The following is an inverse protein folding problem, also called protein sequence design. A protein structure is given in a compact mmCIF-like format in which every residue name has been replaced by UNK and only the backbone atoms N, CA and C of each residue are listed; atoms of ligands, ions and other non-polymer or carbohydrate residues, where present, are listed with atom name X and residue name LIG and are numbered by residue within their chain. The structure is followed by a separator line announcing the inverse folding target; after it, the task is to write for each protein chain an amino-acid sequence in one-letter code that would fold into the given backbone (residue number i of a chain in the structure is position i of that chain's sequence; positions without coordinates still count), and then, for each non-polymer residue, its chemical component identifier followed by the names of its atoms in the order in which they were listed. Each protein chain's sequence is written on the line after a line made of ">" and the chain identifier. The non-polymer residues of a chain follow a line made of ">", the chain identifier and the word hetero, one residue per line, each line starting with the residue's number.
data_IF_139312285072
#
_entry.id   IF_139312285072
#
_cell.length_a   1.000
_cell.length_b   1.000
_cell.length_c   1.000
_cell.angle_alpha   90.00
_cell.angle_beta   90.00
_cell.angle_gamma   90.00
#
_symmetry.space_group_name_H-M   'P 1'
#
loop_
_entity.id
_entity.type
_entity.pdbx_description
1 polymer ?
#
# COMPACT_ATOMS: atom_id res chain seq x y z
N UNK A 1 -21.98 0.34 11.18
CA UNK A 1 -20.24 -0.20 10.71
C UNK A 1 -19.11 1.36 9.87
N UNK A 2 -18.41 1.19 10.15
CA UNK A 2 -17.49 2.62 9.25
C UNK A 2 -16.11 1.80 9.38
N UNK A 3 -16.15 2.05 7.81
CA UNK A 3 -14.43 1.64 7.47
C UNK A 3 -13.55 3.01 7.19
N UNK A 4 -12.40 3.00 7.52
CA UNK A 4 -11.41 4.36 7.40
C UNK A 4 -10.25 3.40 6.90
N UNK A 5 -9.87 3.85 5.46
CA UNK A 5 -8.86 3.33 4.74
C UNK A 5 -7.83 4.80 5.09
N UNK A 6 -6.48 4.67 5.38
CA UNK A 6 -5.08 5.50 6.13
C UNK A 6 -4.29 5.68 4.42
N UNK A 7 -4.20 6.59 3.91
CA UNK A 7 -3.32 6.84 2.97
C UNK A 7 -2.52 8.40 2.80
N UNK A 8 -2.39 8.60 4.21
CA UNK A 8 -2.09 9.89 4.73
C UNK A 8 -0.05 9.94 4.85
N UNK A 9 0.88 8.92 4.11
CA UNK A 9 2.14 9.00 4.41
C UNK A 9 2.60 9.76 3.14
N UNK A 10 3.42 10.25 3.21
CA UNK A 10 4.24 11.02 2.07
C UNK A 10 4.90 9.91 1.00
N UNK A 11 5.11 8.98 0.99
CA UNK A 11 5.60 8.23 0.85
C UNK A 11 7.20 7.85 0.56
N UNK A 12 7.66 8.84 0.69
CA UNK A 12 9.01 9.38 0.62
C UNK A 12 10.45 8.11 0.41
N UNK A 13 9.73 6.89 1.14
CA UNK A 13 10.34 5.53 1.33
C UNK A 13 10.50 5.01 -0.24
N UNK A 14 9.76 5.28 -1.40
CA UNK A 14 9.80 4.77 -2.52
C UNK A 14 9.78 5.51 -3.62
N UNK A 15 10.62 6.61 -3.19
CA UNK A 15 11.48 7.64 -3.67
C UNK A 15 10.82 8.25 -5.24
N UNK A 16 11.93 8.23 -6.46
CA UNK A 16 10.92 8.65 -7.29
C UNK A 16 9.46 8.43 -8.41
N UNK A 17 9.22 7.21 -7.56
CA UNK A 17 7.68 6.60 -7.96
C UNK A 17 6.80 7.21 -6.98
N UNK A 18 7.30 7.89 -6.02
CA UNK A 18 5.91 8.86 -5.28
C UNK A 18 6.30 9.53 -5.43
N UNK A 19 7.23 10.71 -6.31
CA UNK A 19 6.82 12.44 -6.74
C UNK A 19 6.12 12.96 -7.13
N UNK A 20 4.89 12.12 -8.11
CA UNK A 20 3.85 12.36 -8.80
C UNK A 20 2.72 11.80 -8.68
N UNK A 21 2.57 10.82 -7.50
CA UNK A 21 1.55 9.83 -7.26
C UNK A 21 1.55 9.39 -5.85
N UNK A 22 0.07 9.72 -4.87
CA UNK A 22 0.16 8.55 -3.97
C UNK A 22 0.44 7.51 -4.00
N UNK A 23 1.24 6.93 -2.37
CA UNK A 23 2.06 5.55 -2.26
C UNK A 23 1.23 4.18 -2.40
N UNK A 24 -0.01 4.49 -2.32
CA UNK A 24 -1.72 3.59 -2.29
C UNK A 24 -1.76 3.68 -3.63
N UNK A 25 -1.59 4.19 -5.15
CA UNK A 25 -1.75 4.80 -5.89
C UNK A 25 -0.62 3.94 -6.85
N UNK A 26 0.17 3.45 -6.23
CA UNK A 26 1.28 2.55 -7.09
C UNK A 26 0.97 1.14 -7.85
N UNK A 27 1.06 1.20 -8.89
CA UNK A 27 0.50 -0.06 -9.89
C UNK A 27 1.07 -1.41 -8.73
N UNK A 28 0.44 -2.68 -8.84
CA UNK A 28 1.01 -3.70 -8.21
C UNK A 28 0.33 -4.70 -9.10
N UNK A 29 1.49 -5.61 -9.58
CA UNK A 29 0.86 -6.92 -10.70
C UNK A 29 0.36 -6.83 -11.67
N UNK A 30 0.79 -5.35 -12.42
CA UNK A 30 0.49 -4.84 -13.50
C UNK A 30 -0.75 -3.68 -13.73
N UNK A 31 -1.86 -4.28 -13.57
CA UNK A 31 -3.31 -3.77 -13.69
C UNK A 31 -3.57 -3.39 -12.25
N UNK A 32 -3.37 -3.71 -11.45
CA UNK A 32 -3.98 -3.23 -9.47
C UNK A 32 -3.23 -1.99 -9.46
N UNK A 33 -4.02 -1.61 -8.14
CA UNK A 33 -2.62 -0.77 -7.42
C UNK A 33 -3.20 -1.08 -5.77
N UNK A 34 -1.73 -0.77 -5.21
CA UNK A 34 -2.14 -0.82 -3.54
C UNK A 34 -3.41 -0.28 -3.13
N UNK A 35 -4.31 0.58 -3.08
CA UNK A 35 -5.38 0.84 -2.51
C UNK A 35 -6.48 -0.15 -2.65
N UNK A 36 -6.29 -1.13 -3.77
CA UNK A 36 -7.07 -2.12 -4.61
C UNK A 36 -7.59 -3.23 -3.60
N UNK A 37 -6.48 -3.66 -2.70
CA UNK A 37 -6.59 -4.73 -2.03
C UNK A 37 -7.25 -4.25 -0.79
N UNK A 38 -7.11 -3.13 0.46
CA UNK A 38 -8.19 -2.89 1.18
C UNK A 38 -9.47 -2.68 0.72
N UNK A 39 -9.74 -2.05 -0.69
CA UNK A 39 -10.81 -1.83 -1.02
C UNK A 39 -11.69 -3.16 -1.38
N UNK A 40 -10.97 -4.21 -2.27
CA UNK A 40 -11.43 -5.13 -2.63
C UNK A 40 -12.12 -6.20 -1.15
N UNK A 41 -11.18 -5.71 -0.26
CA UNK A 41 -11.19 -7.27 0.64
C UNK A 41 -13.04 -6.35 1.70
N UNK A 42 -13.26 -4.96 1.84
CA UNK A 42 -14.55 -4.30 2.20
C UNK A 42 -15.27 -4.51 1.21
N UNK A 43 -15.06 -4.89 -0.03
CA UNK A 43 -15.99 -4.56 -1.14
C UNK A 43 -16.87 -6.58 -0.83
N UNK A 44 -16.00 -7.32 -0.25
CA UNK A 44 -16.40 -8.85 -0.48
C UNK A 44 -16.69 -9.11 0.80
N UNK A 45 -16.35 -8.21 2.02
CA UNK A 45 -16.88 -8.28 3.39
C UNK A 45 -18.41 -7.52 3.71
N UNK A 46 -18.40 -6.91 2.31
CA UNK A 46 -20.28 -6.26 2.38
C UNK A 46 -20.10 -5.07 3.49
N UNK A 47 -19.01 -4.24 3.46
CA UNK A 47 -18.88 -3.12 4.06
C UNK A 47 -18.64 -2.40 3.01
N UNK A 48 -19.67 -1.38 3.03
CA UNK A 48 -20.11 -0.28 2.01
C UNK A 48 -19.98 1.07 2.62
N UNK A 49 -20.02 1.59 4.25
CA UNK A 49 -19.36 2.94 4.42
C UNK A 49 -17.98 3.00 4.46
N UNK A 50 -17.35 3.54 3.47
CA UNK A 50 -16.01 3.71 3.47
C UNK A 50 -15.22 4.81 2.95
N UNK A 51 -14.41 5.65 4.60
CA UNK A 51 -13.75 6.72 4.36
C UNK A 51 -12.08 6.32 3.45
N UNK A 52 -11.52 6.75 2.58
CA UNK A 52 -10.15 6.88 2.44
C UNK A 52 -9.80 8.06 2.79
N UNK A 53 -9.00 8.20 3.54
CA UNK A 53 -7.85 9.75 3.52
C UNK A 53 -6.72 9.47 3.32
N UNK A 54 -6.88 10.70 2.52
CA UNK A 54 -5.51 11.27 1.94
C UNK A 54 -5.03 12.38 1.80
N UNK A 55 -3.75 12.50 2.04
CA UNK A 55 -3.17 13.61 2.47
C UNK A 55 -2.06 14.42 1.46
N UNK A 56 -1.46 13.58 0.71
CA UNK A 56 -0.57 13.37 -0.41
C UNK A 56 -0.85 13.14 -1.81
N UNK A 57 -0.57 14.09 -2.69
CA UNK A 57 -1.38 13.34 -4.29
C UNK A 57 -2.65 12.97 -4.35
N UNK A 58 -3.94 13.82 -3.59
CA UNK A 58 -4.75 13.15 -3.64
C UNK A 58 -6.03 13.01 -4.83
N UNK A 59 -5.64 13.99 -5.86
CA UNK A 59 -5.88 13.69 -7.33
C UNK A 59 -5.37 12.03 -8.14
N UNK A 60 -4.41 11.56 -7.49
CA UNK A 60 -4.02 10.49 -8.76
C UNK A 60 -5.03 8.91 -7.70
N UNK A 61 -5.66 9.63 -6.31
CA UNK A 61 -5.99 8.59 -5.38
C UNK A 61 -7.64 8.94 -6.07
N UNK A 62 -8.16 10.05 -6.09
CA UNK A 62 -9.82 10.19 -7.10
C UNK A 62 -9.78 9.82 -8.81
N UNK A 63 -8.62 9.65 -9.44
CA UNK A 63 -8.41 9.44 -10.57
C UNK A 63 -8.94 7.84 -10.03
N UNK A 64 -8.04 7.13 -9.59
CA UNK A 64 -7.93 5.72 -9.16
C UNK A 64 -9.31 5.01 -8.67
N UNK A 65 -9.97 5.99 -7.34
CA UNK A 65 -11.03 5.27 -6.58
C UNK A 65 -12.52 5.53 -7.63
N UNK A 66 -12.36 6.49 -8.67
CA UNK A 66 -13.19 6.58 -9.79
C UNK A 66 -14.91 6.87 -8.70
N UNK A 67 -14.93 7.39 -7.59
CA UNK A 67 -16.16 7.50 -6.32
C UNK A 67 -16.44 5.94 -6.04
N UNK A 68 -15.62 5.20 -6.51
CA UNK A 68 -15.91 3.79 -5.58
C UNK A 68 -16.57 2.88 -6.58
N UNK A 69 -17.03 3.44 -7.40
CA UNK A 69 -17.51 2.31 -8.42
C UNK A 69 -17.01 1.48 -8.74
N UNK A 70 -15.88 0.43 -9.02
CA UNK A 70 -15.45 -0.46 -8.96
C UNK A 70 -15.95 -1.81 -8.05
N UNK A 71 -15.87 -0.92 -6.87
CA UNK A 71 -15.97 -1.69 -5.56
C UNK A 71 -17.65 -1.48 -5.55
N UNK A 72 -18.44 -1.45 -5.98
CA UNK A 72 -20.16 -0.79 -5.78
C UNK A 72 -19.96 0.34 -4.28
N UNK A 73 -19.58 1.39 -4.66
CA UNK A 73 -19.56 2.46 -3.32
C UNK A 73 -19.65 3.80 -4.43
N UNK A 74 -20.68 3.41 -4.84
CA UNK A 74 -21.05 5.05 -5.25
C UNK A 74 -22.22 4.83 -5.14
N UNK A 75 -22.60 5.04 -3.63
CA UNK A 75 -23.78 5.06 -2.49
C UNK A 75 -24.52 6.20 -2.52
N UNK A 76 -25.90 6.68 -2.54
CA UNK A 76 -26.15 7.85 -1.71
C UNK A 76 -26.43 7.74 -0.67
N UNK A 77 -26.19 6.47 0.11
CA UNK A 77 -26.07 5.90 1.84
C UNK A 77 -24.89 5.42 1.74
N UNK A 78 -23.75 5.58 2.75
CA UNK A 78 -22.68 5.27 3.02
C UNK A 78 -21.53 5.98 1.95
N UNK A 79 -21.73 4.53 0.91
CA UNK A 79 -20.43 4.85 -0.17
C UNK A 79 -18.63 5.07 0.15
N UNK A 80 -18.17 5.11 -0.58
CA UNK A 80 -16.56 5.85 -0.99
C UNK A 80 -16.55 7.50 -0.21
N UNK A 81 -16.37 7.88 0.53
CA UNK A 81 -15.74 9.26 0.79
C UNK A 81 -14.17 9.48 0.81
N UNK A 82 -13.88 10.69 0.10
CA UNK A 82 -12.37 11.31 -0.14
C UNK A 82 -12.25 12.34 1.70
N UNK A 83 -11.63 12.10 2.20
CA UNK A 83 -11.41 13.14 3.14
C UNK A 83 -9.80 13.35 2.84
N UNK A 84 -9.86 14.29 3.20
CA UNK A 84 -8.87 14.96 2.44
C UNK A 84 -8.39 16.40 3.99
N UNK A 85 -7.36 16.69 3.99
CA UNK A 85 -6.84 17.90 4.83
C UNK A 85 -7.69 19.27 5.00
N UNK A 86 -8.75 20.04 5.88
CA UNK A 86 -9.17 20.94 5.76
C UNK A 86 -8.62 21.70 6.39
N UNK A 87 -8.76 23.24 5.68
CA UNK A 87 -8.16 24.56 6.32
C UNK A 87 -9.03 25.68 6.35
N UNK A 88 -9.44 26.47 7.60
CA UNK A 88 -10.54 27.54 7.58
C UNK A 88 -11.02 27.05 8.76
N UNK A 89 -11.59 28.71 9.76
CA UNK A 89 -12.16 28.68 10.62
C UNK A 89 -13.62 27.89 10.54
N UNK A 90 -14.26 27.12 11.40
CA UNK A 90 -15.94 26.22 11.60
C UNK A 90 -15.74 25.18 10.91
N UNK A 91 -14.29 24.78 10.39
CA UNK A 91 -14.38 23.32 10.26
C UNK A 91 -14.59 22.31 11.85
N UNK A 92 -14.91 21.03 11.31
CA UNK A 92 -15.40 19.88 12.17
C UNK A 92 -14.17 19.43 13.11
N UNK A 93 -13.15 19.68 11.80
CA UNK A 93 -11.99 18.79 11.85
C UNK A 93 -11.02 19.29 12.69
N UNK A 94 -9.58 18.98 13.60
CA UNK A 94 -8.47 20.31 13.34
C UNK A 94 -8.26 20.04 12.45
N UNK A 95 -7.32 21.42 12.22
CA UNK A 95 -6.46 22.16 10.83
C UNK A 95 -5.53 21.49 10.31
N UNK A 96 -5.57 21.36 9.12
CA UNK A 96 -4.10 20.92 8.57
C UNK A 96 -4.14 19.33 8.78
N UNK A 97 -2.45 19.41 8.10
CA UNK A 97 -1.87 17.56 8.03
C UNK A 97 -1.90 16.95 9.00
N UNK A 98 -2.31 15.88 9.13
CA UNK A 98 -1.95 15.05 10.27
C UNK A 98 -0.11 14.38 10.39
N UNK A 99 0.33 14.52 11.67
CA UNK A 99 1.33 14.54 11.63
C UNK A 99 2.03 12.53 12.21
N UNK A 100 0.99 11.82 11.92
CA UNK A 100 0.57 10.65 12.39
C UNK A 100 -0.68 10.05 11.74
N UNK A 101 -0.50 8.48 12.26
CA UNK A 101 -1.95 7.99 11.54
C UNK A 101 -3.22 7.83 12.61
N UNK A 102 -2.23 8.19 13.91
CA UNK A 102 -3.57 8.21 15.15
C UNK A 102 -3.69 9.63 14.87
N UNK A 103 -3.08 10.83 15.13
CA UNK A 103 -3.46 12.10 15.05
C UNK A 103 -4.50 12.03 13.93
N UNK A 104 -4.22 11.50 12.47
CA UNK A 104 -5.54 11.71 11.63
C UNK A 104 -6.94 11.01 11.87
N UNK A 105 -7.05 10.36 13.08
CA UNK A 105 -8.31 9.68 13.37
C UNK A 105 -9.03 10.78 14.50
N UNK A 106 -7.79 11.32 15.68
CA UNK A 106 -8.23 12.33 16.50
C UNK A 106 -8.78 13.70 15.77
N UNK A 107 -8.17 14.04 14.92
CA UNK A 107 -8.26 14.90 13.34
C UNK A 107 -10.04 14.92 13.12
N UNK A 108 -10.76 13.87 12.76
CA UNK A 108 -11.66 13.04 12.22
C UNK A 108 -12.43 12.67 13.12
N UNK A 109 -12.68 12.83 14.58
CA UNK A 109 -12.99 11.55 15.37
C UNK A 109 -14.86 12.71 15.43
N UNK A 110 -14.60 14.08 15.95
CA UNK A 110 -16.09 14.25 15.67
C UNK A 110 -16.89 14.25 14.63
N UNK A 111 -16.22 13.97 13.03
CA UNK A 111 -17.24 13.40 12.07
C UNK A 111 -17.53 11.77 12.47
N UNK A 112 -16.66 10.53 13.02
CA UNK A 112 -16.66 9.21 13.47
C UNK A 112 -17.77 9.60 14.47
N UNK A 113 -18.22 10.16 15.41
CA UNK A 113 -19.33 10.69 16.34
C UNK A 113 -20.10 10.90 16.31
N UNK A 114 -20.33 11.62 14.82
CA UNK A 114 -21.74 11.72 13.72
C UNK A 114 -22.27 10.80 13.20
N UNK A 115 -21.17 10.03 12.91
CA UNK A 115 -21.83 8.66 12.31
C UNK A 115 -22.50 7.64 13.29
N UNK A 116 -21.53 7.77 14.55
CA UNK A 116 -22.10 6.37 15.50
C UNK A 116 -21.95 5.30 15.50
N UNK A 117 -21.28 4.67 14.28
CA UNK A 117 -21.13 3.35 14.13
C UNK A 117 -20.76 2.60 15.24
N UNK A 118 -21.16 1.44 14.95
CA UNK A 118 -20.93 0.55 15.99
C UNK A 118 -19.57 -0.64 16.17
N UNK A 119 -19.26 -0.66 15.18
CA UNK A 119 -17.91 -0.31 14.82
C UNK A 119 -16.81 0.01 14.06
N UNK A 120 -15.62 0.92 14.32
CA UNK A 120 -14.90 0.88 13.48
C UNK A 120 -13.82 0.37 13.04
N UNK A 121 -13.49 -0.19 11.69
CA UNK A 121 -12.65 -0.53 11.01
C UNK A 121 -11.14 0.56 10.85
N UNK A 122 -10.25 0.21 10.87
CA UNK A 122 -8.99 1.24 10.13
C UNK A 122 -7.99 0.23 9.95
N UNK A 123 -7.37 0.76 8.81
CA UNK A 123 -6.83 0.02 7.81
C UNK A 123 -5.64 1.16 7.14
N UNK A 124 -4.21 0.23 6.78
CA UNK A 124 -3.42 0.81 5.56
C UNK A 124 -3.55 0.37 4.51
N UNK A 125 -3.23 1.33 3.58
CA UNK A 125 -4.12 1.40 2.02
C UNK A 125 -2.87 0.61 1.13
N UNK A 126 -2.09 0.73 1.78
CA UNK A 126 -0.99 0.60 0.99
C UNK A 126 -0.45 -1.33 1.27
N UNK A 127 -0.75 -1.73 2.02
CA UNK A 127 -0.56 -3.33 2.36
C UNK A 127 -0.86 -4.62 0.78
N UNK A 128 -0.47 -5.52 0.42
CA UNK A 128 -1.08 -6.61 -0.19
C UNK A 128 -1.41 -7.84 0.82
N UNK A 129 -2.89 -7.84 0.71
CA UNK A 129 -3.29 -9.10 1.78
C UNK A 129 -4.11 -9.12 0.91
N UNK A 130 -5.27 -10.58 1.62
CA UNK A 130 -6.78 -10.81 1.98
C UNK A 130 -7.08 -11.20 2.98
N UNK A 131 -7.99 -10.45 3.59
CA UNK A 131 -9.03 -10.99 4.90
C UNK A 131 -10.31 -10.24 4.99
N UNK A 132 -10.96 -11.65 5.13
CA UNK A 132 -12.45 -11.43 5.17
C UNK A 132 -12.66 -10.88 6.87
N UNK A 133 -13.39 -9.12 6.41
CA UNK A 133 -12.92 -8.26 7.62
C UNK A 133 -14.73 -8.57 8.00
N UNK A 134 -15.38 -9.14 7.34
CA UNK A 134 -17.06 -9.43 8.03
C UNK A 134 -16.44 -10.56 9.15
N UNK A 135 -15.56 -11.47 9.18
CA UNK A 135 -15.09 -12.09 10.08
C UNK A 135 -14.09 -11.80 11.25
N UNK A 136 -13.70 -10.82 11.08
CA UNK A 136 -13.19 -9.79 12.07
C UNK A 136 -13.83 -8.95 12.78
N UNK A 137 -14.97 -8.13 11.84
CA UNK A 137 -15.89 -7.77 13.29
C UNK A 137 -16.78 -8.53 14.09
N UNK A 138 -17.33 -9.27 13.35
CA UNK A 138 -17.71 -10.61 14.25
C UNK A 138 -17.15 -11.05 15.07
N UNK A 139 -15.97 -11.20 15.14
CA UNK A 139 -14.83 -12.17 16.53
C UNK A 139 -14.85 -10.52 17.50
N UNK A 140 -14.52 -9.48 16.99
CA UNK A 140 -14.13 -8.25 17.56
C UNK A 140 -15.86 -7.83 18.83
N UNK A 141 -16.97 -8.21 17.42
CA UNK A 141 -18.66 -7.91 18.50
C UNK A 141 -18.47 -9.27 19.65
N UNK A 142 -18.02 -10.21 19.33
CA UNK A 142 -17.79 -12.07 19.97
C UNK A 142 -17.39 -11.48 21.02
N UNK A 143 -15.85 -11.09 20.87
CA UNK A 143 -15.08 -10.93 22.49
C UNK A 143 -15.14 -9.53 23.38
N UNK A 144 -15.51 -8.89 22.74
CA UNK A 144 -16.38 -7.44 23.37
C UNK A 144 -15.19 -6.75 23.95
N UNK A 145 -14.00 -6.70 22.60
CA UNK A 145 -12.80 -5.92 23.42
C UNK A 145 -13.11 -5.12 22.78
N UNK A 146 -12.20 -3.48 23.29
CA UNK A 146 -12.14 -3.08 23.21
C UNK A 146 -11.68 -1.86 21.87
N UNK A 147 -10.37 -3.04 21.30
CA UNK A 147 -9.72 -3.06 20.03
C UNK A 147 -8.91 -4.82 19.85
N UNK A 148 -8.89 -4.85 18.87
CA UNK A 148 -8.47 -5.82 18.01
C UNK A 148 -7.53 -5.65 17.38
N UNK A 149 -6.47 -6.21 17.14
CA UNK A 149 -5.30 -6.09 16.55
C UNK A 149 -5.33 -6.96 15.14
N UNK A 150 -5.32 -6.88 14.09
CA UNK A 150 -5.08 -7.91 13.18
C UNK A 150 -3.53 -8.11 12.89
N UNK A 151 -3.20 -9.80 13.31
CA UNK A 151 -1.53 -9.66 13.73
C UNK A 151 -1.27 -10.88 12.64
N UNK A 152 0.16 -11.00 11.96
CA UNK A 152 0.88 -11.58 11.21
C UNK A 152 1.89 -12.39 11.57
N UNK A 153 2.63 -13.45 10.53
CA UNK A 153 4.13 -13.61 11.32
C UNK A 153 4.93 -13.06 9.69
N UNK A 154 6.01 -12.67 10.50
CA UNK A 154 7.09 -12.67 9.84
C UNK A 154 8.20 -13.22 9.87
N UNK A 155 9.49 -12.77 9.39
CA UNK A 155 10.61 -13.25 10.11
C UNK A 155 11.06 -12.50 11.09
N UNK A 156 11.81 -12.63 11.88
CA UNK A 156 11.82 -12.06 13.59
C UNK A 156 13.07 -10.93 12.54
N UNK A 157 14.57 -11.11 11.65
CA UNK A 157 14.79 -9.76 11.06
C UNK A 157 14.20 -8.70 10.25
N UNK A 158 12.84 -8.92 10.00
CA UNK A 158 12.37 -8.06 9.37
C UNK A 158 11.13 -7.72 10.00
N UNK A 159 10.83 -8.32 11.65
CA UNK A 159 10.02 -7.66 12.57
C UNK A 159 10.33 -6.70 12.83
N UNK A 160 11.61 -6.07 13.40
CA UNK A 160 12.14 -4.25 13.43
C UNK A 160 11.30 -3.07 12.70
N UNK A 161 10.96 -3.36 11.39
CA UNK A 161 10.23 -2.94 10.72
C UNK A 161 8.81 -2.30 11.00
N UNK A 162 8.26 -3.57 12.19
CA UNK A 162 7.08 -3.19 12.17
C UNK A 162 6.27 -3.05 13.83
N UNK A 163 5.73 -3.06 13.96
CA UNK A 163 4.90 -3.03 15.45
C UNK A 163 4.91 -4.30 15.61
N UNK A 164 5.55 -4.97 16.21
CA UNK A 164 6.01 -5.94 17.63
C UNK A 164 4.72 -6.39 18.14
N UNK A 165 4.02 -7.66 18.20
CA UNK A 165 2.45 -7.61 19.37
C UNK A 165 2.80 -9.14 20.14
N UNK A 166 3.28 -8.73 21.35
CA UNK A 166 2.83 -9.84 22.07
C UNK A 166 1.76 -10.21 22.62
N UNK A 167 1.18 -11.44 22.95
CA UNK A 167 -0.44 -12.05 22.90
C UNK A 167 0.12 -13.11 24.71
N UNK A 168 -1.21 -13.20 25.22
CA UNK A 168 -1.40 -14.63 26.27
C UNK A 168 -1.94 -15.78 25.54
N UNK A 169 -2.32 -16.66 26.80
CA UNK A 169 -2.80 -17.97 25.96
C UNK A 169 -4.22 -17.74 25.74
N UNK A 170 -5.06 -16.41 25.86
CA UNK A 170 -6.62 -16.43 25.61
C UNK A 170 -6.07 -15.45 24.51
N UNK A 171 -5.59 -15.05 23.79
CA UNK A 171 -5.27 -14.08 22.83
C UNK A 171 -5.19 -12.65 22.72
N UNK A 172 -5.28 -12.15 24.18
CA UNK A 172 -5.29 -11.00 24.67
C UNK A 172 -3.77 -10.59 24.42
N UNK A 173 -4.05 -9.02 23.77
CA UNK A 173 -2.62 -8.27 23.27
C UNK A 173 -2.13 -8.39 24.96
N UNK A 174 -0.86 -7.86 25.08
CA UNK A 174 -0.13 -7.41 26.16
C UNK A 174 1.00 -6.69 26.44
N UNK A 175 1.55 -6.62 24.86
CA UNK A 175 2.52 -5.50 24.77
C UNK A 175 2.25 -5.12 23.09
N UNK A 176 3.02 -4.05 22.54
CA UNK A 176 2.77 -3.54 21.21
C UNK A 176 3.90 -2.66 21.28
N UNK A 177 5.15 -3.21 20.86
CA UNK A 177 6.16 -2.71 20.74
C UNK A 177 6.30 -1.82 19.01
N UNK A 178 6.79 -0.99 19.04
CA UNK A 178 6.67 -0.10 17.85
C UNK A 178 8.01 -0.02 17.57
N UNK A 179 8.34 -0.59 16.36
CA UNK A 179 9.64 -0.68 15.62
C UNK A 179 10.71 -0.94 16.42
N UNK A 180 10.48 -2.18 17.63
CA UNK A 180 12.00 -2.07 18.14
C UNK A 180 12.99 -2.53 17.04
N UNK A 181 14.42 -1.88 18.34
CA UNK A 181 15.55 -2.33 17.59
C UNK A 181 16.13 -4.12 17.71
N UNK A 182 15.56 -4.60 18.61
CA UNK A 182 15.32 -5.99 19.37
C UNK A 182 14.04 -6.57 19.55
N UNK A 183 13.61 -7.18 18.32
CA UNK A 183 11.83 -7.18 18.21
C UNK A 183 12.48 -9.28 19.20
N UNK A 184 11.03 -8.82 19.60
CA UNK A 184 11.06 -9.86 20.58
C UNK A 184 10.56 -11.30 19.74
N UNK A 185 9.88 -11.30 18.87
CA UNK A 185 9.28 -12.49 17.87
C UNK A 185 8.75 -11.58 16.88
N UNK A 186 8.40 -12.74 15.87
CA UNK A 186 8.18 -12.61 14.19
C UNK A 186 6.56 -11.96 14.57
N UNK A 187 5.72 -11.69 15.41
CA UNK A 187 4.52 -11.64 15.26
C UNK A 187 4.26 -9.83 15.64
N UNK A 188 3.74 -9.86 14.03
CA UNK A 188 3.25 -7.76 13.99
C UNK A 188 1.62 -7.82 13.54
N UNK A 189 1.34 -6.33 14.08
CA UNK A 189 0.85 -5.87 13.35
C UNK A 189 0.36 -5.63 11.57
N UNK A 190 -0.66 -6.19 11.48
CA UNK A 190 -0.83 -5.98 10.13
C UNK A 190 -1.56 -4.36 9.26
N UNK A 191 -1.70 -3.60 10.59
CA UNK A 191 -2.34 -2.31 10.44
C UNK A 191 -3.30 -2.40 10.42
N UNK A 192 -4.21 -3.16 10.61
CA UNK A 192 -5.30 -3.49 10.42
C UNK A 192 -6.34 -3.47 11.88
N UNK A 193 -6.88 -2.81 12.23
CA UNK A 193 -8.11 -2.33 13.31
C UNK A 193 -9.42 -2.24 13.52
N UNK A 194 -10.19 -3.23 14.44
CA UNK A 194 -11.14 -2.77 14.62
C UNK A 194 -11.51 -2.55 16.16
N UNK A 195 -12.40 -1.28 16.57
CA UNK A 195 -12.13 -0.39 17.59
C UNK A 195 -13.78 -0.48 17.97
N UNK A 196 -13.88 0.00 19.22
CA UNK A 196 -15.45 0.55 19.93
C UNK A 196 -14.66 1.80 19.48
N UNK A 197 -15.47 2.68 18.65
CA UNK A 197 -15.20 3.84 18.10
C UNK A 197 -15.66 4.74 19.12
N UNK A 198 -16.23 4.52 20.85
CA UNK A 198 -16.79 5.87 21.59
C UNK A 198 -15.49 5.19 22.66
N UNK A 199 -14.69 4.19 22.95
CA UNK A 199 -13.50 3.96 23.57
C UNK A 199 -12.59 4.36 22.50
N UNK A 200 -12.46 4.67 21.47
CA UNK A 200 -11.28 5.29 20.54
C UNK A 200 -11.05 6.71 20.65
N UNK A 201 -11.73 6.97 20.61
CA UNK A 201 -12.46 8.85 20.95
C UNK A 201 -12.10 9.41 21.68
N UNK A 202 -12.24 8.66 22.92
CA UNK A 202 -12.06 8.73 24.07
C UNK A 202 -10.89 8.61 24.39
N UNK A 203 -10.28 8.19 24.48
CA UNK A 203 -8.66 7.72 24.28
C UNK A 203 -7.83 8.74 23.40
N UNK A 204 -8.42 8.89 22.36
CA UNK A 204 -7.83 10.16 21.68
C UNK A 204 -7.73 11.52 22.00
N UNK A 205 -8.93 11.82 22.71
CA UNK A 205 -9.38 13.24 23.30
C UNK A 205 -8.17 13.24 24.67
N UNK A 206 -8.02 11.81 25.16
CA UNK A 206 -7.47 11.89 26.51
C UNK A 206 -5.97 11.95 26.66
N UNK A 207 -5.52 11.64 25.19
CA UNK A 207 -4.41 11.64 24.36
C UNK A 207 -3.73 12.71 24.49
N UNK A 208 -4.16 13.47 23.39
CA UNK A 208 -4.66 14.71 22.96
C UNK A 208 -4.22 16.22 24.48
N UNK A 209 -5.42 15.54 25.06
CA UNK A 209 -5.02 16.10 26.60
C UNK A 209 -3.64 16.83 27.47
N UNK A 210 -3.19 15.46 27.39
CA UNK A 210 -2.17 14.64 28.16
C UNK A 210 -0.46 15.38 27.09
N UNK A 211 -0.90 15.20 26.49
CA UNK A 211 0.23 15.71 25.14
C UNK A 211 0.48 16.49 24.60
N UNK A 212 -1.04 17.65 24.42
CA UNK A 212 -1.14 18.63 23.13
C UNK A 212 -0.14 20.19 23.43
N UNK A 213 -0.77 19.91 24.84
CA UNK A 213 0.20 21.19 25.53
C UNK A 213 1.74 20.81 25.40
N UNK A 214 2.35 19.95 24.46
CA UNK A 214 3.90 20.44 24.83
C UNK A 214 4.43 20.31 23.25
N UNK A 215 2.92 19.66 22.66
CA UNK A 215 3.26 19.83 21.30
C UNK A 215 3.68 21.19 20.13
N UNK A 216 4.22 21.41 19.33
CA UNK A 216 4.53 22.46 18.53
C UNK A 216 3.15 23.26 17.96
N UNK A 217 3.07 24.36 17.81
CA UNK A 217 1.46 24.54 17.27
C UNK A 217 1.04 24.51 15.47
N UNK A 218 -0.11 24.16 16.02
CA UNK A 218 -0.43 23.15 15.00
C UNK A 218 -0.50 21.27 15.36
N UNK A 219 0.58 21.20 15.96
CA UNK A 219 0.66 19.47 16.39
C UNK A 219 -0.34 19.17 17.02
N UNK A 220 -1.35 17.73 17.29
CA UNK A 220 -1.59 17.43 18.61
C UNK A 220 -0.94 16.72 19.54
N UNK A 221 0.16 16.36 18.96
CA UNK A 221 1.03 15.64 20.26
C UNK A 221 0.67 13.94 19.56
N UNK A 222 -0.02 13.11 19.53
CA UNK A 222 -0.63 12.19 18.96
C UNK A 222 0.20 11.24 18.40
N UNK A 223 0.72 11.60 17.30
CA UNK A 223 1.92 11.00 16.11
C UNK A 223 1.15 9.81 15.81
N UNK A 224 1.72 8.56 15.58
CA UNK A 224 1.43 7.63 14.88
C UNK A 224 0.53 6.59 15.63
N UNK A 225 0.21 5.91 15.78
CA UNK A 225 -1.07 4.84 16.36
C UNK A 225 0.27 3.58 17.39
N UNK A 226 1.49 3.22 17.02
CA UNK A 226 1.85 2.54 17.66
C UNK A 226 3.00 3.51 19.02
N UNK A 227 2.79 4.48 18.78
CA UNK A 227 3.67 5.74 19.93
C UNK A 227 2.87 5.74 20.94
N UNK A 228 1.51 6.02 21.19
CA UNK A 228 0.95 6.66 22.21
C UNK A 228 -0.52 5.46 22.00
N UNK A 229 -1.10 5.61 21.10
CA UNK A 229 -2.54 5.33 20.78
C UNK A 229 -2.72 3.58 21.24
N UNK A 230 -2.02 2.65 20.56
CA UNK A 230 -2.16 1.25 20.96
C UNK A 230 -1.36 0.81 22.27
N UNK A 231 -0.51 1.41 22.67
CA UNK A 231 0.08 1.00 24.26
C UNK A 231 -1.19 1.47 25.19
N UNK A 232 -1.31 2.80 24.57
CA UNK A 232 -2.49 3.11 25.84
C UNK A 232 -4.32 2.15 25.85
N UNK A 233 -4.43 1.37 24.23
CA UNK A 233 -4.91 0.59 24.82
C UNK A 233 -4.79 -0.89 25.23
N UNK A 234 -3.25 -1.09 24.72
CA UNK A 234 -3.08 -2.52 25.42
C UNK A 234 -3.13 -2.50 27.21
N UNK A 235 -2.80 -1.17 27.84
CA UNK A 235 -2.63 -0.82 29.27
C UNK A 235 -4.53 -1.55 29.38
N UNK A 236 -5.46 -1.05 28.97
CA UNK A 236 -6.46 -0.93 29.62
C UNK A 236 -6.97 -2.41 29.28
N UNK A 237 -6.22 -3.50 29.18
CA UNK A 237 -6.40 -4.81 29.18
C UNK A 237 -7.87 -5.62 28.57
N UNK A 238 -7.84 -4.60 27.52
CA UNK A 238 -9.04 -5.40 26.45
C UNK A 238 -9.02 -5.00 25.02
N UNK A 239 -7.58 -5.45 24.56
CA UNK A 239 -7.09 -5.48 23.18
C UNK A 239 -6.52 -6.99 22.93
N UNK A 240 -7.55 -7.57 21.78
CA UNK A 240 -7.26 -8.89 21.72
C UNK A 240 -6.69 -8.70 19.93
N UNK A 241 -5.85 -9.84 19.82
CA UNK A 241 -4.74 -10.25 18.57
C UNK A 241 -5.98 -11.13 17.59
N UNK A 242 -6.32 -10.39 16.32
CA UNK A 242 -6.92 -11.16 15.25
C UNK A 242 -6.17 -12.20 14.12
N UNK A 243 -5.74 -13.46 14.06
CA UNK A 243 -4.38 -13.64 12.76
C UNK A 243 -4.94 -13.23 11.69
N UNK A 244 -4.16 -13.05 10.80
CA UNK A 244 -4.30 -12.73 9.44
C UNK A 244 -3.58 -13.92 8.74
N UNK A 245 -4.70 -15.04 7.93
CA UNK A 245 -4.49 -15.59 7.20
C UNK A 245 -4.06 -15.87 6.30
N UNK A 246 -2.75 -16.32 5.34
CA UNK A 246 -2.40 -16.59 4.71
C UNK A 246 -1.24 -15.39 4.04
N UNK A 247 -1.09 -14.77 2.55
CA UNK A 247 0.24 -13.92 2.48
C UNK A 247 -0.33 -12.07 2.74
N UNK A 248 0.44 -11.77 3.34
CA UNK A 248 0.72 -10.47 3.40
C UNK A 248 2.13 -9.55 3.63
N UNK A 249 2.40 -8.69 3.22
CA UNK A 249 3.21 -7.74 2.57
C UNK A 249 3.06 -6.28 2.67
N UNK A 250 4.04 -5.60 3.92
CA UNK A 250 3.83 -3.85 3.42
C UNK A 250 4.84 -3.52 2.17
N UNK A 251 4.34 -2.82 1.31
CA UNK A 251 5.57 -2.43 -0.09
C UNK A 251 6.06 -1.26 0.44
N UNK A 252 6.17 -0.73 1.66
CA UNK A 252 6.74 0.72 2.06
C UNK A 252 8.02 1.07 1.07
N UNK A 253 9.05 0.05 0.52
CA UNK A 253 10.25 0.31 0.10
C UNK A 253 10.44 -0.54 -1.21
N UNK A 254 11.54 0.40 -2.19
CA UNK A 254 11.45 -0.05 -3.50
C UNK A 254 11.80 -1.97 -3.38
N UNK A 255 13.09 -2.69 -2.29
CA UNK A 255 13.28 -3.96 -2.65
C UNK A 255 11.52 -4.64 -1.62
N UNK A 256 11.06 -4.33 -1.04
CA UNK A 256 9.67 -5.13 -0.51
C UNK A 256 9.00 -4.75 -1.86
N UNK A 257 8.57 -3.92 -2.51
CA UNK A 257 7.70 -3.48 -3.31
C UNK A 257 7.96 -4.95 -4.78
N UNK A 258 9.34 -4.89 -4.93
CA UNK A 258 10.13 -5.93 -5.83
C UNK A 258 9.84 -7.25 -5.34
N UNK A 259 10.59 -7.38 -3.86
CA UNK A 259 9.77 -8.57 -3.62
C UNK A 259 8.60 -9.32 -3.73
N UNK A 260 7.48 -8.27 -3.00
CA UNK A 260 6.28 -8.38 -3.34
C UNK A 260 5.58 -8.82 -4.66
N UNK A 261 6.14 -8.36 -6.03
CA UNK A 261 6.14 -8.99 -7.20
C UNK A 261 6.41 -10.46 -7.40
N UNK A 262 7.63 -10.50 -6.96
CA UNK A 262 8.05 -11.97 -7.21
C UNK A 262 7.41 -12.94 -6.57
N UNK A 263 7.09 -12.64 -5.29
CA UNK A 263 6.23 -13.73 -4.24
C UNK A 263 5.13 -13.77 -5.57
N UNK A 264 4.22 -13.17 -6.23
CA UNK A 264 3.29 -13.00 -6.58
C UNK A 264 3.65 -14.47 -7.66
N UNK A 265 4.36 -13.93 -8.79
CA UNK A 265 4.97 -14.22 -9.62
C UNK A 265 5.51 -15.94 -9.32
N UNK A 266 6.38 -16.50 -8.21
CA UNK A 266 7.08 -17.71 -8.31
C UNK A 266 6.54 -18.57 -7.13
N UNK A 267 5.77 -17.95 -5.92
CA UNK A 267 5.26 -18.51 -5.23
C UNK A 267 4.35 -18.80 -5.06
N UNK A 268 3.04 -18.00 -5.87
CA UNK A 268 1.47 -18.58 -6.37
C UNK A 268 0.77 -18.65 -4.66
N UNK A 269 1.35 -17.30 -4.31
CA UNK A 269 1.26 -17.03 -2.64
C UNK A 269 -0.72 -16.67 -2.50
N UNK A 270 -1.51 -16.71 -3.42
CA UNK A 270 -2.71 -17.19 -3.37
C UNK A 270 -3.24 -15.69 -2.95
N UNK A 271 -3.21 -14.48 -3.34
CA UNK A 271 -3.45 -13.36 -3.28
C UNK A 271 -4.37 -12.73 -4.90
N UNK A 272 -3.82 -13.21 -5.92
CA UNK A 272 -4.44 -13.06 -6.85
C UNK A 272 -5.79 -13.43 -7.47
N UNK A 273 -5.25 -15.13 -7.35
CA UNK A 273 -5.67 -16.17 -8.23
C UNK A 273 -6.62 -16.89 -7.30
N UNK A 274 -8.02 -16.11 -6.02
CA UNK A 274 -8.96 -16.91 -5.24
C UNK A 274 -10.16 -16.58 -5.54
N UNK A 275 -10.74 -17.89 -5.84
CA UNK A 275 -12.29 -18.16 -6.40
C UNK A 275 -12.90 -17.73 -5.79
N UNK A 276 -13.95 -16.72 -6.27
CA UNK A 276 -14.83 -15.96 -5.36
C UNK A 276 -14.29 -14.67 -4.54
N UNK A 277 -12.71 -14.52 -4.60
CA UNK A 277 -12.37 -13.33 -4.06
C UNK A 277 -11.53 -12.59 -5.08
N UNK A 278 -11.99 -12.14 -6.58
CA UNK A 278 -10.72 -11.62 -7.22
C UNK A 278 -10.55 -10.31 -6.49
N UNK A 279 -9.09 -9.29 -6.78
CA UNK A 279 -8.63 -8.19 -6.57
C UNK A 279 -9.98 -7.33 -7.69
N UNK A 280 -10.58 -6.33 -7.24
CA UNK A 280 -11.18 -5.46 -7.76
C UNK A 280 -10.58 -4.12 -8.01
N UNK A 281 -10.10 -3.42 -9.25
CA UNK A 281 -9.56 -2.18 -9.91
C UNK A 281 -10.63 -1.69 -10.76
N UNK A 282 -10.34 -0.14 -10.50
CA UNK A 282 -10.90 0.48 -11.96
C UNK A 282 -9.45 0.32 -12.98
N UNK A 283 -9.69 -0.70 -14.20
CA UNK A 283 -8.70 -1.04 -15.09
C UNK A 283 -9.13 -0.28 -16.54
N UNK A 284 -8.07 0.37 -17.10
CA UNK A 284 -8.52 1.33 -18.12
C UNK A 284 -8.48 -0.10 -19.25
N UNK A 285 -9.89 -0.13 -19.98
CA UNK A 285 -10.13 -0.97 -21.30
C UNK A 285 -8.68 -0.56 -22.19
N UNK A 286 -8.47 -2.09 -22.10
CA UNK A 286 -7.24 -2.11 -23.31
C UNK A 286 -7.32 -3.39 -24.21
N UNK A 287 -7.11 -3.36 -25.61
CA UNK A 287 -7.09 -5.00 -26.12
C UNK A 287 -5.83 -5.46 -25.61
N UNK A 288 -6.52 -6.94 -25.43
CA UNK A 288 -5.34 -8.34 -25.14
C UNK A 288 -4.07 -7.99 -25.36
N UNK A 289 -3.25 -8.41 -24.37
CA UNK A 289 -1.21 -8.45 -25.01
C UNK A 289 -1.29 -9.43 -26.11
N UNK A 290 -0.03 -8.83 -26.42
CA UNK A 290 0.11 -9.83 -27.74
C UNK A 290 1.65 -10.20 -27.63
N UNK A 291 1.97 -11.22 -28.16
CA UNK A 291 2.83 -12.15 -27.60
C UNK A 291 3.37 -12.60 -29.20
N UNK A 292 4.63 -11.87 -29.89
CA UNK A 292 5.01 -11.93 -31.25
C UNK A 292 5.63 -13.16 -31.34
N UNK A 293 5.85 -13.63 -32.86
CA UNK A 293 6.51 -14.53 -32.75
C UNK A 293 8.49 -14.30 -32.45
N UNK A 294 8.75 -15.03 -32.11
CA UNK A 294 10.39 -14.80 -31.22
C UNK A 294 10.61 -14.70 -30.03
N UNK A 295 9.38 -14.36 -29.60
CA UNK A 295 9.21 -13.48 -28.63
C UNK A 295 9.52 -14.76 -26.98
N UNK A 296 10.39 -14.76 -26.06
CA UNK A 296 10.29 -15.69 -24.82
C UNK A 296 9.61 -14.69 -23.88
N UNK A 297 8.38 -15.40 -23.15
CA UNK A 297 7.67 -15.08 -21.92
C UNK A 297 7.73 -16.30 -20.62
N UNK A 298 8.60 -15.69 -19.63
CA UNK A 298 8.58 -16.84 -18.67
C UNK A 298 8.11 -16.48 -17.15
N UNK A 299 7.30 -17.28 -16.58
CA UNK A 299 7.34 -16.63 -14.82
C UNK A 299 6.66 -14.83 -14.54
N UNK A 300 6.03 -14.64 -15.76
CA UNK A 300 5.60 -13.23 -16.25
C UNK A 300 4.35 -13.14 -16.16
N UNK A 301 3.78 -11.83 -15.46
CA UNK A 301 2.53 -11.27 -15.93
C UNK A 301 2.38 -10.41 -16.82
N UNK A 302 1.59 -10.34 -17.98
CA UNK A 302 1.70 -9.41 -18.93
C UNK A 302 0.23 -8.55 -18.80
N UNK A 303 0.32 -7.65 -18.54
CA UNK A 303 -1.43 -6.87 -18.93
C UNK A 303 -1.56 -6.69 -20.04
N UNK A 304 -3.01 -6.20 -20.42
CA UNK A 304 -3.28 -5.81 -21.37
C UNK A 304 -2.99 -4.93 -22.36
N UNK A 305 -2.60 -4.85 -23.44
CA UNK A 305 -2.76 -3.73 -24.27
C UNK A 305 -1.31 -4.10 -24.60
N UNK A 306 -0.56 -4.76 -23.79
CA UNK A 306 1.08 -4.87 -24.15
C UNK A 306 1.22 -5.55 -25.44
N UNK A 307 2.51 -5.28 -25.85
CA UNK A 307 3.30 -6.07 -27.06
C UNK A 307 4.50 -6.53 -26.57
N UNK A 308 4.88 -7.78 -26.92
CA UNK A 308 6.18 -8.47 -26.37
C UNK A 308 6.49 -9.27 -27.82
N UNK A 309 7.93 -8.65 -28.21
CA UNK A 309 8.70 -9.10 -29.32
C UNK A 309 10.27 -9.85 -28.81
N UNK A 310 10.25 -9.42 -27.90
CA UNK A 310 11.82 -9.68 -27.03
C UNK A 310 11.64 -10.51 -25.90
N UNK A 311 12.58 -10.84 -24.57
CA UNK A 311 12.39 -11.55 -23.83
C UNK A 311 12.10 -10.72 -22.10
N UNK A 312 11.01 -11.46 -21.89
CA UNK A 312 10.38 -11.10 -20.42
C UNK A 312 10.65 -12.29 -19.88
N UNK A 313 11.10 -12.36 -18.38
CA UNK A 313 11.75 -13.31 -17.56
C UNK A 313 11.18 -12.74 -16.11
N UNK A 314 10.52 -13.53 -14.61
CA UNK A 314 10.50 -12.85 -13.56
C UNK A 314 10.28 -11.57 -13.70
N UNK A 315 9.22 -11.19 -14.33
CA UNK A 315 8.49 -9.70 -14.51
C UNK A 315 7.56 -9.29 -14.78
N UNK A 316 6.88 -7.92 -14.26
CA UNK A 316 5.66 -7.31 -14.28
C UNK A 316 5.91 -6.77 -15.47
N UNK A 317 4.51 -6.61 -16.59
CA UNK A 317 4.88 -5.78 -17.35
C UNK A 317 3.07 -4.57 -17.28
N UNK A 318 3.50 -3.33 -16.99
CA UNK A 318 1.85 -2.96 -17.07
C UNK A 318 1.17 -2.52 -18.32
N UNK A 319 -0.18 -2.13 -18.11
CA UNK A 319 -1.15 -1.90 -19.35
C UNK A 319 0.29 -1.58 -20.98
N UNK A 320 -0.09 -1.96 -21.67
CA UNK A 320 0.43 -0.89 -22.72
C UNK A 320 1.79 -0.97 -22.99
N UNK A 321 2.54 -1.22 -22.36
CA UNK A 321 3.87 -1.84 -22.27
C UNK A 321 4.45 -2.53 -23.11
N UNK A 322 5.61 -2.22 -23.91
CA UNK A 322 6.07 -2.48 -25.45
C UNK A 322 7.82 -3.03 -25.42
N UNK A 323 7.61 -4.40 -25.57
CA UNK A 323 9.09 -4.52 -25.38
C UNK A 323 9.80 -5.22 -26.68
N UNK A 324 10.68 -4.49 -27.41
CA UNK A 324 10.91 -4.78 -28.86
C UNK A 324 11.63 -6.04 -28.79
N UNK A 325 11.75 -6.19 -30.32
CA UNK A 325 12.69 -7.32 -30.62
C UNK A 325 14.06 -7.19 -29.87
N UNK A 326 14.49 -8.23 -29.83
CA UNK A 326 16.25 -8.02 -29.13
C UNK A 326 16.20 -7.49 -27.83
N UNK A 327 15.03 -6.89 -27.41
CA UNK A 327 15.37 -6.27 -26.04
C UNK A 327 15.06 -7.39 -24.61
N UNK A 328 15.59 -7.24 -23.74
CA UNK A 328 15.07 -8.12 -22.21
C UNK A 328 14.91 -7.55 -21.28
N UNK A 329 13.80 -8.04 -20.93
CA UNK A 329 13.63 -7.62 -19.25
C UNK A 329 13.31 -8.24 -18.02
N UNK A 330 14.22 -8.45 -17.38
CA UNK A 330 14.36 -9.92 -16.22
C UNK A 330 14.51 -9.49 -14.84
N UNK A 331 13.90 -10.25 -13.69
CA UNK A 331 13.41 -9.60 -12.48
C UNK A 331 13.05 -8.05 -12.66
N UNK A 332 12.29 -7.61 -13.25
CA UNK A 332 11.76 -5.93 -13.20
C UNK A 332 10.37 -5.86 -13.06
N UNK A 333 10.14 -4.75 -12.96
CA UNK A 333 8.90 -3.98 -12.54
C UNK A 333 8.63 -2.89 -13.83
N UNK A 334 7.80 -2.69 -15.21
CA UNK A 334 7.57 -1.97 -16.08
C UNK A 334 6.30 -1.38 -16.17
N UNK A 335 5.87 -0.27 -15.69
CA UNK A 335 4.80 0.37 -15.43
C UNK A 335 3.81 0.28 -17.16
N UNK A 336 2.65 1.16 -16.87
CA UNK A 336 2.00 1.15 -18.32
C UNK A 336 3.11 2.11 -19.13
N UNK A 337 1.83 2.08 -20.01
CA UNK A 337 2.68 2.24 -21.64
C UNK A 337 4.31 2.94 -22.10
N UNK A 338 5.07 2.43 -21.20
CA UNK A 338 6.50 2.26 -21.15
C UNK A 338 6.86 1.41 -21.63
N UNK A 339 8.45 1.62 -23.15
CA UNK A 339 8.57 1.42 -24.33
C UNK A 339 9.99 1.20 -23.70
N UNK A 340 11.00 -0.65 -24.18
CA UNK A 340 11.93 -0.75 -24.37
C UNK A 340 12.16 -1.30 -25.61
N UNK A 341 13.56 -0.57 -26.20
CA UNK A 341 13.39 -0.37 -27.66
C UNK A 341 14.15 -1.54 -28.01
N UNK A 342 14.87 -2.03 -28.88
CA UNK A 342 15.57 -2.92 -29.64
C UNK A 342 16.77 -3.23 -29.20
N UNK A 343 17.10 -4.06 -28.24
CA UNK A 343 18.27 -4.35 -27.77
C UNK A 343 18.83 -4.04 -26.23
N UNK A 344 18.25 -3.34 -25.67
CA UNK A 344 18.03 -3.09 -24.61
C UNK A 344 17.87 -3.76 -23.75
N UNK A 345 18.12 -3.41 -22.08
CA UNK A 345 18.12 -4.17 -21.04
C UNK A 345 18.15 -3.78 -19.59
N UNK A 346 16.25 -4.06 -19.28
CA UNK A 346 16.02 -4.18 -17.83
C UNK A 346 16.41 -5.30 -17.04
N UNK A 347 16.95 -4.75 -16.07
CA UNK A 347 17.31 -5.94 -15.19
C UNK A 347 17.36 -5.48 -13.75
N UNK A 348 16.79 -6.45 -12.76
CA UNK A 348 15.99 -6.15 -11.56
C UNK A 348 15.95 -4.39 -11.17
N UNK A 349 14.76 -4.06 -11.89
CA UNK A 349 15.36 -2.39 -11.99
C UNK A 349 13.48 -2.16 -11.95
N UNK A 350 12.75 -1.40 -10.95
CA UNK A 350 11.45 -0.81 -11.53
C UNK A 350 11.39 0.46 -12.44
N UNK A 351 10.79 0.48 -13.57
CA UNK A 351 10.29 1.79 -15.13
C UNK A 351 9.08 2.22 -14.29
N UNK A 352 9.22 3.54 -14.48
CA UNK A 352 7.58 4.06 -14.29
C UNK A 352 6.67 4.02 -15.51
N UNK A 353 5.70 4.65 -15.07
CA UNK A 353 4.85 4.94 -16.42
C UNK A 353 5.01 5.86 -17.62
N UNK A 354 4.76 5.96 -19.10
CA UNK A 354 5.66 6.33 -20.03
C UNK A 354 6.55 6.91 -20.08
N UNK A 355 7.58 5.81 -20.02
CA UNK A 355 9.24 5.85 -20.31
C UNK A 355 9.55 5.31 -21.47
N UNK A 356 10.58 5.69 -21.95
CA UNK A 356 11.60 5.50 -23.15
C UNK A 356 12.45 4.78 -22.98
N UNK A 357 12.99 3.63 -22.84
CA UNK A 357 14.45 2.82 -22.97
C UNK A 357 14.61 2.91 -24.23
N UNK A 358 15.76 3.79 -24.58
CA UNK A 358 16.68 3.51 -26.03
C UNK A 358 16.87 2.35 -26.84
N UNK A 359 17.45 2.61 -27.82
CA UNK A 359 18.34 1.11 -27.93
C UNK A 359 19.29 0.66 -27.63
N UNK A 360 19.69 -0.68 -27.47
CA UNK A 360 20.80 -1.08 -27.05
C UNK A 360 21.38 -0.67 -25.38
N UNK A 361 20.65 0.40 -24.70
CA UNK A 361 20.29 0.88 -23.36
C UNK A 361 20.36 0.02 -22.34
N UNK A 362 20.93 -0.21 -21.15
CA UNK A 362 21.15 -0.67 -19.86
C UNK A 362 20.66 -0.32 -18.62
N UNK A 363 19.70 -1.06 -18.08
CA UNK A 363 18.88 -0.09 -16.97
C UNK A 363 18.90 -1.64 -16.06
N UNK A 364 19.94 -0.88 -14.84
CA UNK A 364 19.84 -1.59 -13.59
C UNK A 364 21.53 -2.60 -13.64
N UNK A 365 21.40 -4.26 -12.96
CA UNK A 365 22.28 -4.80 -13.51
C UNK A 365 22.10 -6.14 -12.78
N UNK A 366 22.69 -7.58 -13.42
CA UNK A 366 21.90 -8.16 -13.27
C UNK A 366 22.50 -9.27 -11.65
N UNK A 367 23.86 -8.51 -10.77
CA UNK A 367 24.53 -8.38 -9.69
C UNK A 367 23.73 -7.54 -8.84
N UNK A 368 22.35 -7.13 -9.03
CA UNK A 368 22.14 -6.01 -8.15
C UNK A 368 21.59 -6.61 -6.86
N UNK A 369 21.70 -6.34 -5.65
CA UNK A 369 21.28 -7.43 -4.27
C UNK A 369 19.58 -6.64 -4.38
N UNK A 370 18.71 -7.85 -3.96
CA UNK A 370 17.45 -7.53 -4.35
C UNK A 370 16.84 -7.35 -2.53
N UNK A 371 17.50 -7.80 -1.96
CA UNK A 371 17.36 -7.21 -0.72
C UNK A 371 17.72 -5.48 -0.11
N UNK A 372 18.40 -4.80 -1.13
CA UNK A 372 19.01 -3.66 -0.61
C UNK A 372 17.78 -2.60 -1.24
N UNK A 373 17.27 -2.19 -1.26
CA UNK A 373 16.47 -0.80 -1.55
C UNK A 373 17.50 0.14 -2.30
N UNK A 374 19.02 0.25 -1.73
CA UNK A 374 19.86 1.68 -2.64
C UNK A 374 19.98 0.59 -3.76
N UNK A 375 20.30 -0.20 -3.89
CA UNK A 375 20.88 -0.95 -4.83
C UNK A 375 19.71 -1.40 -6.33
N UNK A 376 18.36 -0.82 -5.93
CA UNK A 376 17.45 -1.56 -7.04
C UNK A 376 17.27 -0.01 -7.92
N UNK A 377 17.49 -0.04 -9.17
CA UNK A 377 17.36 1.18 -10.27
C UNK A 377 15.89 1.24 -10.22
N UNK A 378 15.31 2.42 -9.85
CA UNK A 378 13.90 3.07 -10.37
C UNK A 378 14.65 4.72 -11.21
N UNK A 379 13.24 4.06 -12.34
CA UNK A 379 13.00 5.42 -13.43
C UNK A 379 11.95 5.67 -13.55
N UNK A 380 12.02 7.29 -12.94
CA UNK A 380 10.59 7.95 -12.58
C UNK A 380 10.07 8.02 -13.54
N UNK A 381 8.41 8.49 -13.80
CA UNK A 381 7.86 8.64 -14.69
C UNK A 381 8.16 9.57 -15.99
N UNK A 382 7.63 9.00 -16.94
CA UNK A 382 7.73 10.29 -18.02
C UNK A 382 9.22 10.23 -18.80
N UNK A 383 10.50 9.27 -17.85
CA UNK A 383 11.90 9.38 -18.59
C UNK A 383 12.03 8.65 -19.91
N UNK A 384 12.88 9.23 -20.74
CA UNK A 384 13.50 8.92 -21.37
C UNK A 384 15.09 8.93 -21.39
N UNK A 385 15.55 7.47 -21.47
CA UNK A 385 16.91 6.90 -21.30
C UNK A 385 17.53 6.77 -22.99
N UNK A 386 18.20 7.51 -22.91
CA UNK A 386 19.00 7.41 -24.23
C UNK A 386 19.69 6.30 -25.24
N UNK A 387 19.74 6.03 -26.45
CA UNK A 387 20.25 4.87 -26.83
C UNK A 387 21.80 4.54 -26.50
N UNK A 388 22.02 3.25 -25.84
CA UNK A 388 23.10 3.15 -25.78
C UNK A 388 23.53 3.27 -24.30
N UNK A 389 22.85 3.88 -23.67
CA UNK A 389 23.12 4.66 -22.31
C UNK A 389 23.28 3.69 -21.80
N UNK A 390 23.86 3.55 -20.35
CA UNK A 390 24.21 2.73 -19.16
C UNK A 390 23.51 3.36 -17.75
N UNK A 391 22.57 3.11 -17.36
CA UNK A 391 22.10 3.33 -16.01
C UNK A 391 22.38 2.15 -14.72
N UNK A 392 23.33 2.20 -14.12
CA UNK A 392 24.17 1.20 -12.91
C UNK A 392 22.90 0.86 -11.88
N UNK A 393 23.07 -0.02 -11.28
CA UNK A 393 22.56 -0.63 -9.80
C UNK A 393 22.67 0.92 -9.49
N UNK A 394 21.30 0.92 -8.48
CA UNK A 394 20.91 2.11 -7.71
C UNK A 394 20.70 3.48 -8.49
N UNK A 395 20.38 3.04 -9.44
CA UNK A 395 20.48 4.90 -10.33
C UNK A 395 18.82 5.55 -9.94
N UNK A 396 18.58 5.98 -9.95
CA UNK A 396 17.91 7.14 -9.86
C UNK A 396 17.27 8.31 -10.69
N UNK A 397 16.56 8.04 -11.36
CA UNK A 397 16.21 9.13 -12.03
C UNK A 397 14.69 9.90 -12.37
N UNK A 398 14.62 11.03 -11.83
CA UNK A 398 13.56 11.92 -11.30
C UNK A 398 12.48 11.97 -12.25
N UNK A 399 11.58 11.93 -12.24
CA UNK A 399 10.20 11.96 -12.98
C UNK A 399 10.60 12.96 -14.45
N UNK A 400 10.22 13.00 -15.58
CA UNK A 400 10.48 13.75 -16.42
C UNK A 400 12.35 13.67 -17.38
N UNK A 401 12.86 13.17 -16.65
CA UNK A 401 14.36 13.12 -17.50
C UNK A 401 14.18 12.48 -18.56
N UNK A 402 14.88 13.55 -19.68
CA UNK A 402 15.44 12.97 -20.50
C UNK A 402 16.67 12.62 -21.90
N UNK A 403 17.76 12.86 -20.48
CA UNK A 403 19.36 12.36 -20.46
C UNK A 403 19.67 12.33 -19.38
N UNK A 404 20.89 11.21 -19.28
CA UNK A 404 21.05 10.49 -18.70
C UNK A 404 22.45 10.39 -19.02
#
# INVERSE_FOLDING_TARGET
>A
MLAIIQAGGAGSRMDVLTRERAKPALPFAGVYQLVDFPLSNLAHSGIDHVWLSVQYQASTMEEQVANGRPWNLDRNDGGLRLLMPQQGSGSLDAEGFATGNADELYRISAQIQRVDPDVLLVMSADHVYRLDLAELVDAHLASGAECTVVTTAVDVEEAGDHAVVSIDDSGRVTAFDYKPDDPASGLVSAEIFAYDPRVLTAVLDDLHRELGERAEAGDTGIGDFGEHLLPRLVERGRTVAHSLPGYWRDVGQPHLYLRAHRDVLLDGVGVLDVPGWPIISHQPQRPPARVLEGAVVSDSLVSPGSTVAGVVRRSVLGPGAVVEAGAEVVDSVVFADTVVRAGARVERSIVDTRCDIGADARVGSPDTDLDDSDAITLVGRGCSVPAGAVLPGGSRLEPGTTSA
#
